data_IF_206493172618
#
_entry.id   IF_206493172618
#
_cell.length_a   1.000
_cell.length_b   1.000
_cell.length_c   1.000
_cell.angle_alpha   90.00
_cell.angle_beta   90.00
_cell.angle_gamma   90.00
#
_symmetry.space_group_name_H-M   'P 1'
#
loop_
_entity.id
_entity.type
_entity.pdbx_description
1 polymer ?
#
# COMPACT_ATOMS: atom_id res chain seq x y z
N UNK A 1 14.66 11.79 -48.63
CA UNK A 1 13.25 11.92 -47.95
C UNK A 1 13.20 11.85 -46.46
N UNK A 2 12.95 12.68 -45.74
CA UNK A 2 13.04 12.98 -44.62
C UNK A 2 11.71 13.27 -44.08
N UNK A 3 10.98 11.92 -43.61
CA UNK A 3 9.57 12.01 -42.33
C UNK A 3 10.16 12.77 -41.23
N UNK A 4 9.47 13.62 -40.70
CA UNK A 4 9.78 14.19 -39.65
C UNK A 4 9.01 13.56 -38.81
N UNK A 5 8.87 12.77 -37.63
CA UNK A 5 7.86 12.47 -36.84
C UNK A 5 7.30 13.60 -36.06
N UNK A 6 6.07 14.06 -35.51
CA UNK A 6 5.47 14.43 -34.96
C UNK A 6 5.84 14.29 -33.82
N UNK A 7 6.23 14.69 -32.74
CA UNK A 7 5.48 14.30 -31.48
C UNK A 7 4.28 14.58 -30.59
N UNK A 8 3.27 13.58 -30.50
CA UNK A 8 2.39 13.64 -29.38
C UNK A 8 2.68 13.86 -28.34
N UNK A 9 2.13 14.92 -27.75
CA UNK A 9 2.38 15.44 -26.71
C UNK A 9 1.11 15.39 -25.53
N UNK A 10 1.23 15.21 -23.77
CA UNK A 10 0.35 14.85 -23.44
C UNK A 10 -0.92 15.50 -22.96
N UNK A 11 -1.88 16.04 -23.87
CA UNK A 11 -2.61 16.58 -23.61
C UNK A 11 -3.94 15.72 -23.03
N UNK A 12 -3.70 14.82 -23.02
CA UNK A 12 -5.17 13.72 -22.61
C UNK A 12 -5.21 13.23 -21.38
N UNK A 13 -3.75 13.48 -20.92
CA UNK A 13 -3.78 13.04 -19.20
C UNK A 13 -4.00 14.52 -18.23
N UNK A 14 -4.03 15.61 -18.81
CA UNK A 14 -3.92 16.67 -18.24
C UNK A 14 -5.59 17.09 -18.55
N UNK A 15 -6.47 17.03 -19.34
CA UNK A 15 -7.69 16.92 -19.49
C UNK A 15 -8.52 15.89 -18.82
N UNK A 16 -7.86 14.54 -18.51
CA UNK A 16 -8.46 13.79 -17.27
C UNK A 16 -8.34 14.47 -15.65
N UNK A 17 -6.76 14.68 -15.44
CA UNK A 17 -6.97 15.01 -14.28
C UNK A 17 -7.66 16.63 -14.25
N UNK A 18 -7.52 17.48 -14.84
CA UNK A 18 -8.39 18.88 -14.75
C UNK A 18 -10.20 18.52 -14.54
N UNK A 19 -10.41 17.37 -15.02
CA UNK A 19 -12.31 16.90 -14.81
C UNK A 19 -12.06 16.20 -13.76
N UNK A 20 -11.42 15.61 -13.01
CA UNK A 20 -11.59 15.31 -11.96
C UNK A 20 -11.13 15.94 -10.47
N UNK A 21 -10.71 16.92 -10.87
CA UNK A 21 -10.47 17.82 -10.02
C UNK A 21 -11.99 18.74 -9.43
N UNK A 22 -12.03 19.13 -11.15
CA UNK A 22 -13.55 20.14 -10.91
C UNK A 22 -14.81 19.06 -10.31
N UNK A 23 -14.67 17.59 -10.57
CA UNK A 23 -15.96 17.04 -9.84
C UNK A 23 -15.53 16.68 -8.55
N UNK A 24 -14.28 16.98 -8.12
CA UNK A 24 -14.38 16.89 -6.44
C UNK A 24 -14.20 18.22 -6.16
N UNK A 25 -13.73 18.77 -6.64
CA UNK A 25 -14.16 20.99 -6.26
C UNK A 25 -16.07 20.94 -6.37
N UNK A 26 -17.17 20.31 -7.20
CA UNK A 26 -18.13 20.12 -6.93
C UNK A 26 -18.96 19.71 -5.94
N UNK A 27 -17.97 18.20 -5.59
CA UNK A 27 -19.08 17.51 -4.43
C UNK A 27 -18.51 17.94 -3.46
N UNK A 28 -17.14 18.90 -2.71
CA UNK A 28 -16.57 19.41 -1.78
C UNK A 28 -17.96 21.08 -1.62
N UNK A 29 -18.20 21.55 -2.61
CA UNK A 29 -19.32 22.32 -3.04
C UNK A 29 -20.54 22.50 -2.27
N UNK A 30 -20.59 21.39 -2.94
CA UNK A 30 -22.20 20.09 -2.57
C UNK A 30 -22.03 20.15 -1.24
N UNK A 31 -21.24 19.37 -0.20
CA UNK A 31 -20.96 19.12 1.03
C UNK A 31 -20.97 19.97 1.63
N UNK A 32 -20.06 21.89 1.28
CA UNK A 32 -20.08 22.53 1.88
C UNK A 32 -21.54 22.81 2.39
N UNK A 33 -22.46 23.31 1.27
CA UNK A 33 -23.67 23.89 1.02
C UNK A 33 -24.41 23.05 1.85
N UNK A 34 -24.65 21.69 2.16
CA UNK A 34 -25.63 21.03 2.81
C UNK A 34 -25.03 21.22 4.15
N UNK A 35 -23.40 20.99 4.45
CA UNK A 35 -23.44 21.25 5.98
C UNK A 35 -23.85 23.18 6.30
N UNK A 36 -23.79 24.10 5.83
CA UNK A 36 -24.44 25.35 6.22
C UNK A 36 -26.08 25.50 5.80
N UNK A 37 -26.42 24.11 5.40
CA UNK A 37 -28.02 24.31 5.50
C UNK A 37 -28.72 23.52 6.64
N UNK A 38 -27.98 22.93 6.93
CA UNK A 38 -28.14 22.13 7.85
C UNK A 38 -27.88 22.79 9.46
N UNK A 39 -26.97 23.55 9.60
CA UNK A 39 -26.71 24.71 10.18
C UNK A 39 -27.51 25.68 10.57
N UNK A 40 -27.79 26.32 9.43
CA UNK A 40 -29.16 27.44 9.43
C UNK A 40 -30.50 26.97 9.97
N UNK A 41 -30.58 25.57 9.71
CA UNK A 41 -31.88 24.87 10.00
C UNK A 41 -31.65 24.61 11.53
N UNK A 42 -30.21 24.45 12.46
CA UNK A 42 -29.89 24.59 13.81
C UNK A 42 -30.04 25.52 14.80
N UNK A 43 -29.57 27.04 13.77
CA UNK A 43 -29.87 28.00 14.33
C UNK A 43 -30.82 28.65 14.36
N UNK A 44 -31.83 28.58 13.73
CA UNK A 44 -33.44 28.57 13.65
C UNK A 44 -34.26 28.17 14.90
N UNK A 45 -34.05 26.98 15.21
CA UNK A 45 -34.31 26.29 16.18
C UNK A 45 -33.84 26.85 17.26
N UNK A 46 -32.91 26.66 17.51
CA UNK A 46 -31.77 27.66 18.76
C UNK A 46 -32.39 28.92 19.27
N UNK A 47 -32.66 29.73 18.08
CA UNK A 47 -33.39 30.96 18.26
C UNK A 47 -34.76 31.13 18.50
N UNK A 48 -35.48 30.21 18.35
CA UNK A 48 -36.62 30.13 18.84
C UNK A 48 -36.66 29.17 20.40
N UNK A 49 -35.80 28.50 20.52
CA UNK A 49 -35.68 28.17 21.93
C UNK A 49 -35.56 29.20 23.03
N UNK A 50 -34.43 30.26 22.58
CA UNK A 50 -34.05 31.35 23.09
C UNK A 50 -35.43 32.47 23.46
N UNK A 51 -35.93 32.33 22.34
CA UNK A 51 -37.50 33.05 22.20
C UNK A 51 -38.22 32.94 23.40
N UNK A 52 -38.16 31.40 23.68
CA UNK A 52 -39.03 31.20 24.65
C UNK A 52 -38.76 31.07 25.88
N UNK A 53 -37.24 31.40 26.79
CA UNK A 53 -36.57 32.24 27.61
C UNK A 53 -37.38 34.09 27.66
N UNK A 54 -36.90 34.42 26.72
CA UNK A 54 -37.04 36.30 26.71
C UNK A 54 -39.08 35.89 26.75
N UNK A 55 -39.71 35.31 26.09
CA UNK A 55 -41.28 35.36 26.42
C UNK A 55 -41.58 34.87 27.36
N UNK A 56 -41.26 34.30 27.94
CA UNK A 56 -41.81 33.28 29.72
C UNK A 56 -42.61 32.33 28.68
N UNK A 57 -42.64 31.96 27.40
CA UNK A 57 -44.52 30.90 26.97
C UNK A 57 -43.29 29.92 26.56
N UNK A 58 -43.59 28.73 27.94
CA UNK A 58 -43.03 27.15 26.68
C UNK A 58 -43.82 27.03 25.68
N UNK A 59 -43.26 26.58 25.01
CA UNK A 59 -43.40 26.14 23.52
C UNK A 59 -43.23 24.54 23.16
N UNK A 60 -44.54 23.33 23.07
CA UNK A 60 -44.96 22.45 22.54
C UNK A 60 -43.12 22.11 21.34
N UNK A 61 -42.57 20.72 21.28
CA UNK A 61 -41.88 20.52 20.49
C UNK A 61 -42.18 20.80 18.39
N UNK A 62 -43.98 20.82 18.72
CA UNK A 62 -44.58 20.72 17.76
C UNK A 62 -44.44 22.50 17.29
N UNK A 63 -45.00 23.14 18.26
CA UNK A 63 -44.30 24.61 17.69
C UNK A 63 -43.00 24.95 17.54
N UNK A 64 -42.02 24.16 18.26
CA UNK A 64 -40.69 24.72 18.15
C UNK A 64 -40.90 24.64 16.77
N UNK A 65 -40.69 23.31 15.66
CA UNK A 65 -40.64 23.00 14.75
C UNK A 65 -41.00 23.62 13.71
N UNK A 66 -42.41 24.44 13.93
CA UNK A 66 -43.09 24.87 12.89
C UNK A 66 -42.58 26.36 13.15
N UNK A 67 -42.30 27.13 14.14
CA UNK A 67 -41.89 28.61 14.26
C UNK A 67 -40.02 28.47 13.68
N UNK A 68 -39.41 27.35 13.60
CA UNK A 68 -38.08 27.54 13.04
C UNK A 68 -38.15 26.73 11.65
N UNK A 69 -39.65 26.71 11.21
CA UNK A 69 -39.65 26.16 9.84
C UNK A 69 -38.68 24.72 9.42
N UNK A 70 -38.86 23.73 10.63
CA UNK A 70 -37.70 22.46 9.68
C UNK A 70 -39.41 21.32 10.08
N UNK A 71 -38.84 20.51 9.74
CA UNK A 71 -39.03 18.67 10.00
C UNK A 71 -40.21 18.86 11.44
N UNK A 72 -41.26 18.33 11.60
CA UNK A 72 -41.73 17.64 12.62
C UNK A 72 -40.50 16.64 12.94
N UNK A 73 -39.68 16.32 12.73
CA UNK A 73 -38.92 14.65 13.13
C UNK A 73 -37.89 15.75 13.55
N UNK A 74 -37.62 16.82 13.20
CA UNK A 74 -36.04 17.16 13.31
C UNK A 74 -35.49 17.47 14.95
N UNK A 75 -36.41 17.40 15.75
CA UNK A 75 -36.42 17.62 17.31
C UNK A 75 -35.77 15.99 17.74
N UNK A 76 -36.50 14.99 17.33
CA UNK A 76 -36.40 13.65 17.64
C UNK A 76 -34.91 12.98 17.15
N UNK A 77 -34.12 13.88 16.12
CA UNK A 77 -33.25 12.90 15.60
C UNK A 77 -32.45 14.09 15.94
N UNK A 78 -32.38 15.29 16.88
CA UNK A 78 -31.13 15.91 17.18
C UNK A 78 -32.01 16.31 18.84
N UNK A 79 -31.48 14.89 19.41
CA UNK A 79 -31.78 15.04 21.17
C UNK A 79 -31.03 16.06 22.11
N UNK A 80 -29.95 16.53 21.42
CA UNK A 80 -29.09 17.55 22.15
C UNK A 80 -30.39 18.45 22.28
N UNK A 81 -30.95 19.98 21.33
CA UNK A 81 -31.76 20.77 20.88
C UNK A 81 -33.35 20.48 21.97
N UNK A 82 -33.63 18.90 21.54
CA UNK A 82 -34.59 18.65 22.59
C UNK A 82 -34.82 18.89 23.62
N UNK A 83 -33.26 18.01 24.62
CA UNK A 83 -32.41 18.28 25.99
C UNK A 83 -32.87 20.26 25.99
N UNK A 84 -32.22 20.74 25.17
CA UNK A 84 -32.18 22.22 25.70
C UNK A 84 -33.83 22.84 25.28
N UNK A 85 -34.44 22.73 24.86
CA UNK A 85 -35.95 23.03 24.79
C UNK A 85 -36.51 22.45 26.21
N UNK A 86 -36.19 21.29 26.59
CA UNK A 86 -36.77 20.77 27.45
C UNK A 86 -36.50 21.53 28.97
N UNK A 87 -34.72 22.01 29.30
CA UNK A 87 -34.50 22.16 30.00
C UNK A 87 -35.16 23.62 29.85
N UNK A 88 -35.11 24.57 29.40
CA UNK A 88 -36.09 25.67 29.15
C UNK A 88 -37.26 25.77 29.86
N UNK A 89 -38.09 24.39 29.08
CA UNK A 89 -39.70 23.87 30.15
C UNK A 89 -39.60 24.06 31.47
N UNK A 90 -38.33 23.11 31.47
CA UNK A 90 -38.50 22.67 33.26
C UNK A 90 -37.91 24.10 33.90
N UNK A 91 -37.29 24.73 33.67
CA UNK A 91 -36.85 26.22 34.19
C UNK A 91 -37.75 27.06 34.12
N UNK A 92 -38.91 27.23 33.21
CA UNK A 92 -40.26 28.30 32.99
C UNK A 92 -41.21 27.95 34.40
N UNK A 93 -41.10 26.53 34.44
CA UNK A 93 -42.55 25.40 35.24
C UNK A 93 -41.43 25.60 36.83
N UNK A 94 -40.23 26.05 36.55
CA UNK A 94 -39.78 26.22 38.52
C UNK A 94 -39.49 24.78 38.62
N UNK A 95 -39.57 23.64 37.99
CA UNK A 95 -39.61 22.31 38.30
C UNK A 95 -38.39 21.70 38.48
N UNK A 96 -37.39 22.07 39.67
CA UNK A 96 -35.86 21.61 39.64
C UNK A 96 -35.70 20.62 39.43
N UNK A 97 -36.34 19.26 39.30
CA UNK A 97 -36.12 17.77 39.79
C UNK A 97 -36.23 17.82 37.72
N UNK A 98 -37.06 18.11 36.78
CA UNK A 98 -36.76 18.43 35.64
C UNK A 98 -35.54 19.14 35.01
N UNK A 99 -35.02 20.12 35.26
CA UNK A 99 -34.08 21.25 35.12
C UNK A 99 -32.89 20.37 35.79
N UNK A 100 -32.61 19.96 36.53
CA UNK A 100 -31.47 18.88 37.07
C UNK A 100 -31.46 17.63 36.07
N UNK A 101 -32.25 16.75 35.97
CA UNK A 101 -32.15 15.69 35.04
C UNK A 101 -31.65 16.45 33.33
N UNK A 102 -32.22 17.51 33.08
CA UNK A 102 -31.82 18.50 31.61
C UNK A 102 -30.49 18.84 31.75
N UNK A 103 -29.93 19.16 32.64
CA UNK A 103 -28.28 19.34 32.91
C UNK A 103 -27.71 18.03 32.72
N UNK A 104 -28.08 16.87 33.49
CA UNK A 104 -27.07 15.69 33.21
C UNK A 104 -27.27 15.01 31.80
N UNK A 105 -28.41 15.21 31.58
CA UNK A 105 -28.21 14.73 30.00
C UNK A 105 -28.04 15.36 28.88
N UNK A 106 -27.30 17.08 28.98
CA UNK A 106 -26.58 17.62 28.41
C UNK A 106 -25.40 17.19 28.63
N UNK A 107 -24.47 17.32 29.93
CA UNK A 107 -22.88 16.30 30.55
C UNK A 107 -22.64 15.10 29.57
N UNK A 108 -23.92 14.26 29.96
CA UNK A 108 -24.09 13.23 29.17
C UNK A 108 -23.59 13.30 27.79
N UNK A 109 -24.45 13.78 27.37
CA UNK A 109 -24.08 14.11 25.72
C UNK A 109 -22.64 14.74 25.30
N UNK A 110 -22.57 15.65 25.81
CA UNK A 110 -20.96 16.34 26.00
C UNK A 110 -19.68 15.56 26.23
N UNK A 111 -19.85 14.33 27.41
CA UNK A 111 -19.35 13.29 27.23
C UNK A 111 -19.13 12.27 26.51
N UNK A 112 -20.13 11.91 25.77
CA UNK A 112 -20.37 11.24 24.94
C UNK A 112 -20.07 11.94 23.35
N UNK A 113 -19.85 12.84 23.18
CA UNK A 113 -19.35 14.04 21.91
C UNK A 113 -17.64 14.05 22.26
N UNK A 114 -16.87 14.02 23.27
CA UNK A 114 -15.74 14.08 23.59
C UNK A 114 -15.38 12.90 23.34
N UNK A 115 -15.60 11.67 24.01
CA UNK A 115 -15.25 10.07 24.27
C UNK A 115 -15.56 9.78 22.66
N UNK A 116 -16.44 9.98 21.82
CA UNK A 116 -16.15 9.82 20.07
C UNK A 116 -15.29 10.17 19.73
N UNK A 117 -15.05 11.28 20.22
CA UNK A 117 -13.88 12.02 19.29
C UNK A 117 -12.07 11.34 20.05
N UNK A 118 -12.43 10.91 20.96
CA UNK A 118 -11.23 10.45 22.05
C UNK A 118 -10.92 9.48 21.29
N UNK A 119 -11.63 9.03 20.98
CA UNK A 119 -11.86 6.96 20.50
C UNK A 119 -11.22 7.70 19.16
N UNK A 120 -11.97 8.13 18.37
CA UNK A 120 -11.55 8.52 16.59
C UNK A 120 -10.83 8.72 16.53
N UNK A 121 -9.86 10.27 17.45
CA UNK A 121 -7.79 10.02 17.32
C UNK A 121 -7.19 9.16 17.69
N UNK A 122 -7.19 8.50 19.10
CA UNK A 122 -7.10 6.88 18.91
C UNK A 122 -6.77 6.00 17.69
N UNK A 123 -7.83 6.06 17.24
CA UNK A 123 -7.72 4.90 15.91
C UNK A 123 -6.35 6.00 15.01
N UNK A 124 -6.75 6.86 14.64
CA UNK A 124 -5.93 7.50 13.96
C UNK A 124 -4.60 7.11 14.28
N UNK A 125 -4.51 7.64 15.65
CA UNK A 125 -2.91 7.19 15.95
C UNK A 125 -2.28 5.99 16.24
N UNK A 126 -3.30 5.04 16.36
CA UNK A 126 -3.01 4.01 16.02
C UNK A 126 -2.39 3.76 14.37
N UNK A 127 -2.98 4.06 13.76
CA UNK A 127 -3.07 3.78 12.34
C UNK A 127 -1.26 4.32 11.84
N UNK A 128 -1.28 5.63 12.48
CA UNK A 128 -0.18 6.57 11.89
C UNK A 128 1.32 5.68 12.89
N UNK A 129 0.87 4.84 14.03
CA UNK A 129 1.78 4.51 14.25
C UNK A 129 2.37 3.10 13.82
N UNK A 130 1.57 2.53 13.40
CA UNK A 130 1.56 1.37 12.40
C UNK A 130 1.96 1.77 11.10
N UNK A 131 2.24 2.98 10.82
CA UNK A 131 2.30 3.55 9.29
C UNK A 131 3.74 3.36 9.70
N UNK A 132 4.16 4.29 10.74
CA UNK A 132 5.53 4.93 10.99
C UNK A 132 6.78 3.47 11.06
N UNK A 133 5.87 2.31 11.75
CA UNK A 133 6.49 1.16 12.20
C UNK A 133 6.83 0.50 10.77
N UNK A 134 5.86 0.51 9.76
CA UNK A 134 6.08 -0.18 8.82
C UNK A 134 7.36 1.05 7.49
N UNK A 135 7.36 1.66 7.97
CA UNK A 135 8.32 2.38 7.37
C UNK A 135 9.92 2.46 8.13
N UNK A 136 10.14 2.31 9.07
CA UNK A 136 11.44 1.90 9.91
C UNK A 136 11.33 0.76 9.93
N UNK A 137 10.62 -0.64 9.49
CA UNK A 137 11.17 -1.57 9.00
C UNK A 137 11.68 -1.70 7.22
N UNK A 138 10.80 -0.59 6.84
CA UNK A 138 11.26 -1.00 4.97
C UNK A 138 12.62 -0.03 5.59
N UNK A 139 13.19 1.02 6.08
CA UNK A 139 14.26 1.55 6.23
C UNK A 139 15.30 0.45 6.45
N UNK A 140 14.69 -0.45 7.90
CA UNK A 140 15.94 -0.94 8.19
C UNK A 140 16.28 -2.36 6.94
N UNK A 141 15.44 -2.40 6.13
CA UNK A 141 15.78 -3.53 5.44
C UNK A 141 16.01 -3.21 4.52
N UNK A 142 16.06 -1.81 3.89
CA UNK A 142 17.27 -1.05 2.91
C UNK A 142 18.13 -0.98 3.42
N UNK A 143 18.65 -0.64 4.57
CA UNK A 143 20.10 -0.51 4.99
C UNK A 143 20.76 -1.85 5.39
N UNK A 144 19.83 -2.98 5.97
CA UNK A 144 20.65 -4.36 5.84
C UNK A 144 21.13 -4.77 4.44
N UNK A 145 19.64 -4.22 3.42
CA UNK A 145 20.40 -4.46 2.15
C UNK A 145 21.67 -4.05 1.73
N UNK A 146 21.90 -2.74 1.62
CA UNK A 146 23.01 -2.02 1.28
C UNK A 146 24.35 -2.55 1.81
N UNK A 147 24.10 -2.98 3.56
CA UNK A 147 25.44 -3.56 4.08
C UNK A 147 25.54 -4.78 3.94
N UNK A 148 24.86 -5.32 3.12
CA UNK A 148 25.13 -6.89 3.06
C UNK A 148 25.99 -6.76 1.32
N UNK A 149 25.43 -5.98 0.46
CA UNK A 149 25.79 -5.46 -0.82
C UNK A 149 27.03 -4.83 -0.91
N UNK A 150 27.49 -4.18 0.28
CA UNK A 150 28.58 -3.31 0.38
C UNK A 150 29.73 -4.55 1.36
N UNK A 151 29.33 -5.57 1.89
CA UNK A 151 30.32 -6.36 2.60
C UNK A 151 30.46 -7.18 0.89
N UNK A 152 29.36 -7.57 0.46
CA UNK A 152 30.08 -8.83 -0.47
C UNK A 152 30.63 -7.75 -2.01
N UNK A 153 30.86 -6.40 -1.85
CA UNK A 153 31.17 -5.93 -2.81
C UNK A 153 32.82 -5.42 -2.63
N UNK A 154 33.21 -5.46 -1.02
CA UNK A 154 34.30 -5.44 -0.49
C UNK A 154 34.75 -6.93 0.19
N UNK A 155 34.39 -7.75 -0.06
CA UNK A 155 35.14 -9.43 -0.21
C UNK A 155 36.03 -9.27 -1.34
N UNK A 156 37.37 -9.16 -1.08
CA UNK A 156 38.65 -9.59 -1.87
C UNK A 156 38.07 -10.89 -2.01
N UNK A 157 39.06 -11.42 -3.19
CA UNK A 157 39.99 -12.83 -3.46
C UNK A 157 39.05 -13.86 -3.92
N UNK A 158 37.70 -14.25 -3.81
CA UNK A 158 36.96 -15.59 -3.89
C UNK A 158 36.72 -15.98 -5.26
N UNK A 159 36.83 -14.47 -6.04
CA UNK A 159 36.19 -14.68 -7.67
C UNK A 159 37.84 -15.08 -8.13
N UNK A 160 38.91 -14.44 -7.73
CA UNK A 160 40.09 -14.78 -7.93
C UNK A 160 40.26 -16.17 -8.16
N UNK A 161 40.36 -16.98 -7.18
CA UNK A 161 40.29 -18.29 -6.68
C UNK A 161 39.54 -18.92 -7.37
N UNK A 162 38.35 -19.18 -7.80
CA UNK A 162 37.51 -19.57 -8.84
C UNK A 162 37.77 -19.44 -9.95
N UNK A 163 37.95 -18.34 -10.54
CA UNK A 163 38.80 -18.47 -11.94
C UNK A 163 40.23 -18.86 -11.71
N UNK A 164 41.33 -18.76 -10.99
CA UNK A 164 42.34 -19.75 -11.25
C UNK A 164 42.07 -21.40 -11.61
N UNK A 165 41.62 -21.79 -10.39
CA UNK A 165 40.47 -23.17 -10.31
C UNK A 165 39.70 -23.76 -11.68
N UNK A 166 39.31 -22.40 -12.47
CA UNK A 166 38.70 -22.95 -13.83
C UNK A 166 39.76 -23.17 -14.93
N UNK A 167 41.40 -22.03 -14.67
CA UNK A 167 42.00 -22.26 -15.55
C UNK A 167 42.46 -23.80 -15.47
N UNK A 168 43.01 -23.41 -14.28
CA UNK A 168 43.54 -25.39 -14.09
C UNK A 168 42.68 -26.21 -14.70
N UNK A 169 41.55 -26.76 -14.27
CA UNK A 169 40.61 -27.33 -14.64
C UNK A 169 40.52 -27.52 -16.00
N UNK A 170 40.36 -26.55 -16.80
CA UNK A 170 40.37 -26.30 -18.40
C UNK A 170 41.62 -26.77 -19.04
N UNK A 171 43.29 -26.25 -18.09
CA UNK A 171 44.18 -26.85 -18.54
C UNK A 171 44.24 -28.63 -18.65
N UNK A 172 44.39 -29.13 -17.71
CA UNK A 172 43.96 -30.69 -17.01
C UNK A 172 42.77 -31.24 -18.19
N UNK A 173 41.62 -30.70 -18.30
CA UNK A 173 41.06 -30.85 -19.41
C UNK A 173 41.90 -31.07 -20.70
N UNK A 174 42.04 -30.21 -21.52
CA UNK A 174 42.86 -29.86 -22.48
C UNK A 174 44.19 -30.90 -22.57
N UNK A 175 44.80 -30.85 -21.47
CA UNK A 175 45.96 -32.24 -21.04
C UNK A 175 45.55 -33.99 -21.65
N UNK A 176 43.80 -33.97 -20.75
CA UNK A 176 43.30 -35.37 -20.92
C UNK A 176 43.16 -35.88 -22.42
N UNK A 177 42.60 -34.52 -22.79
CA UNK A 177 42.00 -35.23 -24.56
C UNK A 177 43.08 -34.94 -25.38
N UNK A 178 44.62 -34.59 -25.02
CA UNK A 178 45.68 -34.88 -25.72
C UNK A 178 45.93 -36.10 -25.66
N UNK A 179 46.19 -36.36 -24.51
CA UNK A 179 47.11 -37.64 -24.00
C UNK A 179 45.80 -38.68 -24.86
N UNK A 180 44.82 -38.83 -24.85
CA UNK A 180 43.57 -40.03 -25.31
C UNK A 180 43.73 -39.42 -27.21
N UNK A 181 44.10 -38.35 -27.67
CA UNK A 181 44.88 -38.58 -29.13
C UNK A 181 45.74 -39.19 -29.37
N UNK A 182 46.78 -39.35 -28.60
CA UNK A 182 48.15 -39.44 -28.46
C UNK A 182 48.34 -41.02 -28.32
N UNK A 183 47.23 -41.70 -27.31
CA UNK A 183 46.93 -43.11 -27.09
C UNK A 183 46.06 -43.82 -28.61
N UNK A 184 45.07 -42.96 -29.24
CA UNK A 184 44.66 -43.44 -30.30
C UNK A 184 45.22 -43.71 -31.94
N UNK A 185 46.23 -42.68 -31.48
CA UNK A 185 47.35 -42.79 -32.51
C UNK A 185 48.25 -44.24 -32.62
N UNK A 186 48.90 -44.03 -31.05
CA UNK A 186 49.39 -45.50 -30.84
C UNK A 186 48.75 -46.52 -31.04
N UNK A 187 47.51 -47.06 -31.00
CA UNK A 187 46.69 -47.59 -31.37
C UNK A 187 46.78 -48.04 -32.65
N UNK A 188 46.48 -46.87 -33.10
CA UNK A 188 46.84 -47.70 -34.92
C UNK A 188 48.17 -47.45 -35.51
N UNK A 189 48.97 -47.24 -34.69
CA UNK A 189 50.25 -47.87 -35.20
C UNK A 189 50.96 -49.25 -34.79
N UNK A 190 49.76 -50.18 -33.60
CA UNK A 190 50.05 -50.82 -33.51
C UNK A 190 49.44 -52.31 -34.28
N UNK A 191 48.42 -51.74 -34.29
CA UNK A 191 47.29 -52.08 -34.91
C UNK A 191 47.83 -52.49 -36.50
N UNK A 192 48.21 -51.23 -36.95
CA UNK A 192 49.67 -51.82 -38.29
C UNK A 192 50.68 -52.32 -38.67
N UNK A 193 51.38 -52.35 -37.59
CA UNK A 193 51.99 -53.41 -37.39
C UNK A 193 51.84 -54.97 -37.17
N UNK A 194 50.97 -54.66 -36.26
CA UNK A 194 50.19 -56.31 -36.18
C UNK A 194 49.80 -56.85 -37.58
N UNK A 195 48.97 -56.40 -38.78
CA UNK A 195 49.05 -56.36 -39.69
C UNK A 195 50.15 -56.35 -40.71
N UNK A 196 51.31 -56.26 -40.64
CA UNK A 196 52.22 -56.26 -41.12
C UNK A 196 53.09 -57.72 -40.94
N UNK A 197 53.32 -57.74 -39.40
CA UNK A 197 53.86 -58.51 -39.21
C UNK A 197 53.25 -60.35 -39.62
N UNK A 198 51.92 -60.02 -39.43
CA UNK A 198 50.82 -61.23 -39.65
C UNK A 198 51.39 -61.41 -40.99
N UNK A 199 50.78 -60.58 -42.25
CA UNK A 199 51.99 -60.15 -43.65
C UNK A 199 52.79 -61.32 -43.69
N UNK A 200 54.32 -60.73 -42.84
CA UNK A 200 55.49 -61.31 -43.48
C UNK A 200 55.79 -62.82 -42.83
N UNK A 201 54.65 -62.96 -41.56
CA UNK A 201 54.61 -64.25 -40.77
C UNK A 201 54.09 -65.59 -41.59
N UNK A 202 52.84 -64.60 -42.74
CA UNK A 202 52.38 -65.72 -43.38
C UNK A 202 52.81 -65.75 -44.72
N UNK A 203 53.68 -65.09 -45.74
CA UNK A 203 54.67 -64.91 -46.60
C UNK A 203 55.32 -66.03 -46.29
N UNK A 204 56.31 -66.34 -45.36
CA UNK A 204 56.96 -67.62 -45.12
C UNK A 204 56.65 -68.65 -45.13
N UNK A 205 54.99 -69.13 -45.07
CA UNK A 205 54.36 -69.98 -44.60
C UNK A 205 53.34 -70.56 -46.05
N UNK A 206 53.54 -69.55 -46.89
CA UNK A 206 53.42 -70.49 -48.32
C UNK A 206 54.21 -72.06 -48.91
N UNK A 207 54.02 -73.59 -48.29
CA UNK A 207 54.57 -74.49 -48.93
C UNK A 207 54.76 -74.21 -50.53
N UNK A 208 55.91 -74.37 -50.84
CA UNK A 208 56.23 -74.44 -52.51
C UNK A 208 55.88 -75.81 -52.72
N UNK A 209 54.69 -76.07 -52.79
CA UNK A 209 53.84 -77.60 -53.57
C UNK A 209 54.45 -77.06 -55.21
N UNK A 210 55.74 -78.33 -54.75
CA UNK A 210 55.95 -79.17 -56.19
C UNK A 210 54.70 -79.38 -57.03
N UNK A 211 54.92 -78.95 -58.18
CA UNK A 211 55.05 -79.79 -59.02
C UNK A 211 54.74 -79.34 -60.57
#
# INVERSE_FOLDING_TARGET
>A
MTGARIPQAPASTNRAAGRTAALDAGRQAAAARRRADSEACRQRVLAVIAGMRKTRGPLSDAEITRRAAVNPQYLQRHQDLKAEAEAVRAHLDRDRTRAATAAAARQDAGLAVENRMLLEQNTALRRDLEAARAELRAVRVRDLAADVLGDLASAPSRNGEVEVLRRERDQALAAVRRADTELLALRNVVQRLMVENTRLLGSEQQPSGHS
#
